data_IF_437552341958
#
_entry.id   IF_437552341958
#
_cell.length_a   1.000
_cell.length_b   1.000
_cell.length_c   1.000
_cell.angle_alpha   90.00
_cell.angle_beta   90.00
_cell.angle_gamma   90.00
#
_symmetry.space_group_name_H-M   'P 1'
#
loop_
_entity.id
_entity.type
_entity.pdbx_description
1 polymer ?
#
# COMPACT_ATOMS: atom_id res chain seq x y z
N UNK A 1 -15.13 -50.59 -38.12
CA UNK A 1 -14.45 -51.16 -39.06
C UNK A 1 -12.87 -50.40 -39.21
N UNK A 2 -11.99 -50.48 -38.36
CA UNK A 2 -10.93 -49.86 -38.43
C UNK A 2 -10.31 -49.78 -39.92
N UNK A 3 -9.39 -48.49 -40.51
CA UNK A 3 -9.49 -48.16 -42.10
C UNK A 3 -8.35 -48.57 -42.66
N UNK A 4 -7.96 -48.26 -43.72
CA UNK A 4 -7.11 -48.31 -44.34
C UNK A 4 -6.68 -46.98 -45.63
N UNK A 5 -4.89 -46.82 -45.34
CA UNK A 5 -4.13 -45.01 -45.97
C UNK A 5 -4.25 -45.08 -46.83
N UNK A 6 -4.16 -43.83 -47.69
CA UNK A 6 -2.90 -43.57 -48.52
C UNK A 6 -1.87 -42.84 -48.20
N UNK A 7 -0.78 -43.15 -48.60
CA UNK A 7 0.96 -42.37 -48.56
C UNK A 7 1.33 -41.35 -49.37
N UNK A 8 1.84 -40.61 -49.06
CA UNK A 8 2.90 -39.91 -49.97
C UNK A 8 2.88 -39.09 -50.59
N UNK A 9 3.75 -37.79 -50.19
CA UNK A 9 4.57 -37.19 -51.27
C UNK A 9 4.31 -35.82 -51.62
N UNK A 10 5.33 -34.56 -51.30
CA UNK A 10 5.65 -34.06 -51.58
C UNK A 10 6.15 -32.67 -50.80
N UNK A 11 7.01 -32.42 -50.30
CA UNK A 11 7.52 -30.98 -49.92
C UNK A 11 8.22 -30.27 -50.68
N UNK A 12 7.19 -28.89 -51.10
CA UNK A 12 8.11 -27.55 -51.81
C UNK A 12 8.26 -26.90 -50.88
N UNK A 13 9.73 -27.06 -50.65
CA UNK A 13 10.73 -25.58 -50.26
C UNK A 13 10.48 -24.50 -50.89
N UNK A 14 10.50 -23.31 -49.91
CA UNK A 14 9.97 -22.53 -50.67
C UNK A 14 11.58 -21.43 -50.01
N UNK A 15 11.75 -20.88 -50.98
CA UNK A 15 13.55 -19.78 -50.68
C UNK A 15 12.75 -18.58 -50.96
N UNK A 16 13.38 -17.81 -50.41
CA UNK A 16 13.37 -16.54 -50.17
C UNK A 16 14.64 -15.93 -50.04
N UNK A 17 14.88 -14.85 -50.72
CA UNK A 17 16.54 -14.58 -51.33
C UNK A 17 17.46 -14.04 -50.33
N UNK A 18 18.26 -13.88 -50.38
CA UNK A 18 19.50 -13.56 -49.62
C UNK A 18 19.74 -11.81 -49.65
N UNK A 19 19.44 -10.84 -48.80
CA UNK A 19 20.14 -9.28 -48.56
C UNK A 19 21.82 -9.28 -48.07
N UNK A 20 22.44 -8.99 -48.91
CA UNK A 20 23.31 -9.01 -48.38
C UNK A 20 23.58 -7.86 -47.16
N UNK A 21 24.63 -8.16 -46.18
CA UNK A 21 25.09 -7.75 -45.73
C UNK A 21 26.43 -6.66 -46.08
N UNK A 22 25.93 -5.17 -45.72
CA UNK A 22 27.09 -4.04 -45.43
C UNK A 22 27.63 -4.06 -44.39
N UNK A 23 28.96 -4.75 -43.96
CA UNK A 23 29.51 -3.95 -42.98
C UNK A 23 29.94 -2.46 -42.92
N UNK A 24 29.56 -1.45 -42.21
CA UNK A 24 30.45 -0.14 -42.14
C UNK A 24 30.30 0.05 -40.02
N UNK A 25 31.58 0.21 -39.80
CA UNK A 25 32.30 -0.22 -38.75
C UNK A 25 32.01 0.64 -37.01
N UNK A 26 32.53 -0.16 -35.99
CA UNK A 26 32.39 0.44 -34.64
C UNK A 26 33.12 1.92 -34.35
N UNK A 27 32.69 2.26 -33.50
CA UNK A 27 33.29 3.41 -32.54
C UNK A 27 33.04 3.59 -31.37
N UNK A 28 33.98 2.94 -30.55
CA UNK A 28 34.30 3.77 -28.68
C UNK A 28 33.37 4.25 -28.44
N UNK A 29 32.81 3.84 -27.39
CA UNK A 29 32.94 4.47 -25.64
C UNK A 29 33.36 5.37 -25.58
N UNK A 30 32.15 6.03 -25.18
CA UNK A 30 32.27 7.07 -23.92
C UNK A 30 30.71 7.36 -22.79
N UNK A 31 30.92 7.22 -21.85
CA UNK A 31 30.42 7.09 -20.78
C UNK A 31 28.78 7.64 -20.27
N UNK A 32 28.23 6.90 -20.11
CA UNK A 32 26.78 7.23 -19.65
C UNK A 32 26.97 7.43 -17.96
N UNK A 33 27.01 8.67 -17.48
CA UNK A 33 27.24 9.78 -16.14
C UNK A 33 25.53 8.72 -15.95
N UNK A 34 25.72 8.46 -14.83
CA UNK A 34 24.36 8.39 -13.36
C UNK A 34 24.36 9.75 -13.40
N UNK A 35 23.53 10.49 -13.63
CA UNK A 35 22.78 11.34 -13.43
C UNK A 35 21.75 11.21 -11.82
N UNK A 36 23.00 11.63 -10.97
CA UNK A 36 22.77 11.51 -8.87
C UNK A 36 21.38 13.07 -9.05
N UNK A 37 20.02 12.26 -8.71
CA UNK A 37 18.88 13.52 -8.71
C UNK A 37 19.37 13.83 -6.93
N UNK A 38 19.15 14.96 -7.39
CA UNK A 38 20.21 16.83 -6.11
C UNK A 38 18.83 16.37 -5.43
N UNK A 39 18.33 15.74 -4.16
CA UNK A 39 17.74 16.38 -2.65
C UNK A 39 18.13 17.69 -2.74
N UNK A 40 16.90 18.71 -3.09
CA UNK A 40 16.91 19.97 -2.08
C UNK A 40 15.98 20.32 -1.01
N UNK A 41 15.57 19.73 0.10
CA UNK A 41 14.59 19.33 1.06
C UNK A 41 14.82 20.74 2.03
N UNK A 42 13.59 21.61 1.58
CA UNK A 42 13.65 22.66 2.88
C UNK A 42 13.29 21.99 3.97
N UNK A 43 13.79 22.01 4.93
CA UNK A 43 13.50 21.34 6.39
C UNK A 43 13.57 23.00 7.27
N UNK A 44 12.42 22.75 8.33
CA UNK A 44 12.11 23.62 9.31
C UNK A 44 12.49 22.65 10.67
N UNK A 45 13.34 23.01 11.26
CA UNK A 45 14.14 22.11 12.59
C UNK A 45 13.00 21.64 13.57
N UNK A 46 13.57 20.34 13.74
CA UNK A 46 13.12 19.88 15.09
C UNK A 46 14.36 19.06 15.62
N UNK A 47 14.64 19.90 16.71
CA UNK A 47 16.36 19.45 17.35
C UNK A 47 15.99 18.53 18.73
N UNK A 48 16.59 17.27 18.08
CA UNK A 48 16.64 15.72 18.88
C UNK A 48 18.40 15.80 18.82
N UNK A 49 19.41 16.14 19.47
CA UNK A 49 20.82 15.95 19.66
C UNK A 49 20.94 14.39 19.81
N UNK A 50 21.80 13.95 18.65
CA UNK A 50 22.35 12.43 18.81
C UNK A 50 24.09 13.11 17.99
N UNK A 51 24.86 12.75 19.16
CA UNK A 51 26.09 13.08 18.81
C UNK A 51 26.48 11.22 18.69
N UNK A 52 27.89 11.16 17.64
CA UNK A 52 28.31 9.92 17.78
C UNK A 52 29.38 10.02 16.32
N UNK A 53 30.57 11.13 16.66
CA UNK A 53 31.55 11.26 15.92
C UNK A 53 32.61 10.35 16.28
N UNK A 54 32.46 9.39 14.86
CA UNK A 54 33.97 8.45 14.81
C UNK A 54 34.90 9.02 14.13
N UNK A 55 36.00 9.53 15.13
CA UNK A 55 37.32 10.30 14.82
C UNK A 55 38.04 8.81 14.79
N UNK A 56 38.77 8.94 13.42
CA UNK A 56 39.70 8.33 12.53
C UNK A 56 41.78 8.82 13.50
N UNK A 57 41.54 7.65 13.13
CA UNK A 57 43.30 7.24 13.73
C UNK A 57 44.28 8.41 13.08
N UNK A 58 45.04 9.05 13.68
CA UNK A 58 46.63 9.40 12.85
C UNK A 58 47.29 10.53 13.94
N UNK A 59 48.53 10.00 14.19
CA UNK A 59 49.65 10.43 14.42
C UNK A 59 50.05 11.39 16.21
N UNK A 60 50.51 11.47 16.83
CA UNK A 60 51.85 11.25 16.74
C UNK A 60 52.92 11.04 18.27
N UNK A 61 54.18 10.32 18.25
CA UNK A 61 54.74 9.69 18.92
C UNK A 61 55.31 11.14 20.42
N UNK A 62 55.26 10.77 21.47
CA UNK A 62 56.41 10.57 22.67
C UNK A 62 56.54 10.17 23.75
N UNK A 63 57.81 10.07 24.09
CA UNK A 63 58.32 9.01 24.62
C UNK A 63 57.89 9.71 26.35
N UNK A 64 57.64 9.08 27.41
CA UNK A 64 58.58 8.83 28.58
C UNK A 64 58.13 7.51 29.57
N UNK A 65 59.09 6.48 29.85
CA UNK A 65 58.99 5.75 30.93
C UNK A 65 58.83 6.14 31.98
N UNK A 66 58.21 5.58 33.59
CA UNK A 66 58.42 5.37 34.96
C UNK A 66 57.44 4.40 35.53
N UNK A 67 58.16 4.08 36.62
CA UNK A 67 57.68 2.33 37.21
C UNK A 67 56.28 2.50 38.44
N UNK A 68 55.78 1.77 38.35
CA UNK A 68 55.47 0.89 39.61
C UNK A 68 54.96 1.48 40.73
N UNK A 69 54.29 1.21 41.86
CA UNK A 69 53.33 0.18 42.15
C UNK A 69 51.59 0.95 42.93
N UNK A 70 50.69 0.81 43.07
CA UNK A 70 49.98 0.78 44.17
C UNK A 70 48.61 -0.10 43.84
N UNK A 71 48.15 -1.06 45.13
CA UNK A 71 47.08 -1.50 45.43
C UNK A 71 45.80 -1.03 45.55
N UNK A 72 44.55 -2.30 45.56
CA UNK A 72 43.68 -1.88 45.31
C UNK A 72 42.40 -0.89 44.77
N UNK A 73 41.36 -1.83 43.99
CA UNK A 73 40.07 -1.95 44.70
C UNK A 73 39.10 -2.77 43.78
N UNK A 74 38.82 -3.91 44.42
CA UNK A 74 37.74 -4.87 43.87
C UNK A 74 36.66 -3.89 43.45
N UNK A 75 36.32 -3.61 42.38
CA UNK A 75 35.25 -3.38 41.60
C UNK A 75 34.80 -4.04 40.44
N UNK A 76 35.19 -5.46 40.17
CA UNK A 76 34.00 -6.07 39.13
C UNK A 76 32.44 -5.03 39.28
N UNK A 77 32.65 -4.17 38.35
CA UNK A 77 30.84 -3.67 38.05
C UNK A 77 30.48 -4.40 37.23
N UNK A 78 30.15 -5.97 37.11
CA UNK A 78 29.22 -6.60 36.56
C UNK A 78 28.13 -5.64 36.54
N UNK A 79 28.47 -4.87 34.85
CA UNK A 79 27.97 -4.35 33.75
C UNK A 79 26.75 -5.52 33.18
N UNK A 80 26.41 -6.25 34.07
CA UNK A 80 25.23 -6.89 33.90
C UNK A 80 24.80 -7.63 32.47
N UNK A 81 24.77 -8.59 32.16
CA UNK A 81 24.84 -9.49 31.06
C UNK A 81 23.22 -9.30 30.82
N UNK A 82 22.18 -8.75 32.15
CA UNK A 82 20.97 -8.70 31.91
C UNK A 82 20.70 -6.88 31.08
N UNK A 83 21.38 -6.02 31.40
CA UNK A 83 21.24 -4.55 30.54
C UNK A 83 21.40 -5.01 28.58
N UNK A 84 22.36 -5.89 28.84
CA UNK A 84 22.86 -5.96 27.38
C UNK A 84 21.72 -7.02 26.72
N UNK A 85 20.79 -7.68 27.68
CA UNK A 85 19.97 -8.60 27.27
C UNK A 85 18.65 -8.10 26.93
N UNK A 86 18.71 -6.99 28.14
CA UNK A 86 17.06 -6.10 28.09
C UNK A 86 17.43 -5.36 26.86
N UNK A 87 18.23 -4.72 26.62
CA UNK A 87 18.59 -3.62 25.24
C UNK A 87 18.70 -4.85 23.96
N UNK A 88 19.09 -5.69 24.39
CA UNK A 88 18.93 -6.79 22.97
C UNK A 88 17.11 -6.74 22.68
N UNK A 89 16.49 -7.09 23.60
CA UNK A 89 14.93 -7.75 23.29
C UNK A 89 14.39 -6.68 23.36
N UNK A 90 14.61 -5.04 23.58
CA UNK A 90 14.03 -3.84 22.95
C UNK A 90 13.88 -3.79 21.75
N UNK A 91 15.53 -3.99 21.20
CA UNK A 91 15.85 -3.55 19.72
C UNK A 91 15.10 -4.57 18.83
N UNK A 92 14.77 -5.43 19.24
CA UNK A 92 14.09 -6.89 18.35
C UNK A 92 13.19 -6.27 18.59
N UNK A 93 12.46 -6.10 19.41
CA UNK A 93 11.22 -6.02 19.47
C UNK A 93 10.89 -4.36 19.13
N UNK A 94 11.71 -3.64 18.32
CA UNK A 94 11.45 -2.68 17.87
C UNK A 94 11.48 -2.36 16.42
N UNK A 95 12.41 -3.59 15.98
CA UNK A 95 12.52 -4.23 14.67
C UNK A 95 11.00 -4.89 13.99
N UNK A 96 10.42 -5.26 15.01
CA UNK A 96 9.17 -6.48 14.72
C UNK A 96 8.14 -5.33 14.44
N UNK A 97 8.12 -4.23 14.96
CA UNK A 97 6.97 -3.36 15.17
C UNK A 97 7.04 -2.38 14.24
N UNK A 98 8.52 -2.08 13.45
CA UNK A 98 8.71 -1.33 12.72
C UNK A 98 8.55 -2.36 11.08
N UNK A 99 8.75 -4.14 11.09
CA UNK A 99 8.36 -4.26 10.24
C UNK A 99 6.85 -4.51 10.12
N UNK A 100 6.31 -4.86 10.73
CA UNK A 100 4.93 -5.26 11.28
C UNK A 100 4.17 -3.98 11.15
N UNK A 101 4.42 -2.54 11.11
CA UNK A 101 3.82 -1.32 10.49
C UNK A 101 3.94 -1.43 9.25
N UNK A 102 5.20 -1.65 8.42
CA UNK A 102 5.29 -1.35 7.13
C UNK A 102 4.89 -3.05 6.26
N UNK A 103 4.35 -4.20 7.23
CA UNK A 103 4.11 -5.20 6.43
C UNK A 103 1.91 -4.61 6.72
N UNK A 104 1.24 -3.95 7.35
CA UNK A 104 0.68 -3.79 7.49
C UNK A 104 -0.08 -2.46 6.62
N UNK A 105 1.20 -1.86 5.54
CA UNK A 105 0.65 -1.21 4.50
C UNK A 105 0.02 0.03 5.05
N UNK A 106 0.80 1.30 6.12
CA UNK A 106 0.23 1.79 6.77
C UNK A 106 -0.77 2.94 6.02
N UNK A 107 -1.12 3.43 4.93
CA UNK A 107 -1.52 4.17 3.85
C UNK A 107 -2.89 3.38 3.87
N UNK A 108 -2.96 2.26 3.53
CA UNK A 108 -4.40 1.27 3.48
C UNK A 108 -4.75 1.28 5.02
N UNK A 109 -4.24 1.14 5.39
CA UNK A 109 -4.82 0.96 6.84
C UNK A 109 -5.53 2.44 7.41
N UNK A 110 -4.66 3.57 7.34
CA UNK A 110 -5.41 4.95 7.44
C UNK A 110 -6.59 5.39 6.74
N UNK A 111 -6.45 4.77 5.27
CA UNK A 111 -7.83 5.27 4.79
C UNK A 111 -9.03 4.17 5.07
N UNK A 112 -8.73 2.97 5.85
CA UNK A 112 -9.70 2.12 6.14
C UNK A 112 -10.26 3.26 7.47
N UNK A 113 -9.91 3.10 8.11
CA UNK A 113 -9.82 4.09 9.22
C UNK A 113 -10.37 5.46 9.37
N UNK A 114 -10.03 6.29 8.48
CA UNK A 114 -10.92 6.98 8.41
C UNK A 114 -12.28 6.96 7.48
N UNK A 115 -12.14 6.45 6.93
CA UNK A 115 -13.23 6.08 5.94
C UNK A 115 -14.26 5.61 6.87
N UNK A 116 -13.68 4.76 7.40
CA UNK A 116 -15.15 4.14 8.37
C UNK A 116 -15.65 5.10 9.88
N UNK A 117 -14.68 5.64 10.01
CA UNK A 117 -14.67 6.77 10.74
C UNK A 117 -16.00 7.79 10.17
N UNK A 118 -15.65 8.51 9.01
CA UNK A 118 -16.41 9.88 7.98
C UNK A 118 -18.24 8.95 8.06
N UNK A 119 -17.90 7.80 7.23
CA UNK A 119 -18.82 7.32 6.67
C UNK A 119 -20.00 6.67 8.28
N UNK A 120 -19.50 6.39 9.52
CA UNK A 120 -20.20 6.36 10.62
C UNK A 120 -20.42 7.54 10.85
N UNK A 121 -20.11 9.05 10.87
CA UNK A 121 -20.55 10.09 11.05
C UNK A 121 -21.78 10.39 10.41
N UNK A 122 -22.03 9.99 9.14
CA UNK A 122 -23.02 9.97 8.10
C UNK A 122 -24.61 10.09 8.79
N UNK A 123 -24.81 9.16 9.26
CA UNK A 123 -26.60 8.91 9.97
C UNK A 123 -27.03 9.88 10.99
N UNK A 124 -25.12 11.04 12.12
CA UNK A 124 -25.25 11.50 13.13
C UNK A 124 -26.39 12.56 13.01
N UNK A 125 -26.89 12.61 13.58
CA UNK A 125 -28.15 14.02 13.53
C UNK A 125 -28.07 14.97 14.25
N UNK A 126 -27.61 14.50 15.46
CA UNK A 126 -27.41 15.77 16.43
C UNK A 126 -25.95 15.55 17.49
N UNK A 127 -25.24 16.22 18.06
CA UNK A 127 -24.39 16.02 19.12
C UNK A 127 -24.62 14.83 20.02
N UNK A 128 -25.98 14.47 20.45
CA UNK A 128 -26.28 13.77 21.60
C UNK A 128 -26.47 12.26 21.09
N UNK A 129 -26.18 11.78 19.53
CA UNK A 129 -25.73 10.78 18.97
C UNK A 129 -25.09 10.30 19.26
N UNK A 130 -23.79 11.08 19.73
CA UNK A 130 -22.44 10.64 20.22
C UNK A 130 -22.68 10.54 21.47
N UNK A 131 -22.81 9.04 21.75
CA UNK A 131 -23.19 8.23 23.43
C UNK A 131 -21.52 7.34 23.09
N UNK A 132 -21.09 6.88 24.52
CA UNK A 132 -20.57 5.58 24.38
C UNK A 132 -20.72 4.24 23.13
N UNK A 133 -22.28 4.30 23.36
CA UNK A 133 -22.92 3.28 22.56
C UNK A 133 -22.28 3.34 20.87
N UNK A 134 -22.42 4.62 20.56
CA UNK A 134 -21.81 5.26 19.78
C UNK A 134 -20.33 4.41 19.19
N UNK A 135 -19.69 5.10 19.91
CA UNK A 135 -17.55 5.24 19.91
C UNK A 135 -17.84 3.54 20.46
N UNK A 136 -18.21 2.52 21.03
CA UNK A 136 -18.57 1.21 21.19
C UNK A 136 -19.13 0.49 19.37
N UNK A 137 -20.15 0.57 18.87
CA UNK A 137 -20.33 0.62 17.76
C UNK A 137 -19.38 0.69 16.60
N UNK A 138 -18.52 2.00 16.72
CA UNK A 138 -17.38 2.88 16.16
C UNK A 138 -16.47 1.47 16.43
N UNK A 139 -15.73 0.91 17.04
CA UNK A 139 -14.92 0.38 17.72
C UNK A 139 -14.83 -0.95 16.81
N UNK A 140 -16.10 -1.35 17.32
CA UNK A 140 -16.87 -2.80 16.71
C UNK A 140 -16.70 -2.98 14.96
N UNK A 141 -16.84 -1.49 14.46
CA UNK A 141 -16.38 -1.65 13.18
C UNK A 141 -15.00 -1.46 12.82
N UNK A 142 -13.99 -1.08 13.33
CA UNK A 142 -12.79 -0.51 13.03
C UNK A 142 -11.66 -1.45 13.42
N UNK A 143 -11.97 -2.29 14.43
CA UNK A 143 -10.64 -2.73 15.11
C UNK A 143 -11.18 -4.52 14.00
N UNK A 144 -11.97 -5.14 13.37
CA UNK A 144 -12.22 -6.29 12.64
C UNK A 144 -11.45 -5.70 11.19
N UNK A 145 -12.05 -4.84 11.04
CA UNK A 145 -11.30 -4.00 9.45
C UNK A 145 -10.43 -3.84 9.66
N UNK A 146 -9.62 -3.05 10.22
CA UNK A 146 -7.71 -3.29 10.63
C UNK A 146 -8.07 -4.50 10.30
N UNK A 147 -8.21 -5.60 11.19
CA UNK A 147 -7.26 -6.79 10.99
C UNK A 147 -7.76 -7.45 9.23
N UNK A 148 -8.87 -7.15 9.06
CA UNK A 148 -9.43 -8.00 7.40
C UNK A 148 -8.47 -7.12 6.53
N UNK A 149 -7.56 -6.08 6.61
CA UNK A 149 -6.71 -5.03 5.94
C UNK A 149 -5.68 -5.92 6.27
N UNK A 150 -5.06 -5.76 7.32
CA UNK A 150 -3.77 -6.56 7.68
C UNK A 150 -3.39 -7.95 6.63
N UNK A 151 -5.01 -8.95 6.89
CA UNK A 151 -5.64 -10.13 6.34
C UNK A 151 -4.97 -10.34 4.17
N UNK A 152 -5.61 -8.94 4.22
CA UNK A 152 -5.87 -8.73 2.81
C UNK A 152 -4.46 -7.91 1.93
N UNK A 153 -3.78 -7.14 2.85
CA UNK A 153 -2.21 -7.04 2.26
C UNK A 153 -1.37 -7.69 2.57
N UNK A 154 -1.68 -8.72 3.62
CA UNK A 154 -0.51 -9.52 3.91
C UNK A 154 -0.45 -10.70 2.90
N UNK A 155 -1.77 -11.46 2.84
CA UNK A 155 -1.92 -12.52 2.13
C UNK A 155 -1.34 -12.01 0.62
N UNK A 156 -1.67 -10.73 -0.38
CA UNK A 156 -1.20 -10.17 -1.34
C UNK A 156 0.73 -10.73 -1.17
N UNK A 157 1.27 -9.68 0.10
CA UNK A 157 2.89 -10.22 0.07
C UNK A 157 3.39 -11.79 0.04
N UNK A 158 2.55 -12.67 0.61
CA UNK A 158 3.18 -13.53 1.03
C UNK A 158 3.41 -14.64 -0.54
N UNK A 159 1.90 -13.92 -1.84
CA UNK A 159 1.71 -14.51 -2.82
C UNK A 159 3.19 -13.70 -4.19
N UNK A 160 2.80 -12.34 -3.69
CA UNK A 160 4.08 -11.43 -4.42
C UNK A 160 5.50 -11.46 -4.23
N UNK A 161 5.87 -12.29 -3.36
CA UNK A 161 7.59 -12.14 -2.62
C UNK A 161 8.45 -11.62 -3.55
N UNK A 162 8.21 -12.44 -4.74
CA UNK A 162 9.29 -12.52 -5.82
C UNK A 162 9.39 -10.92 -6.77
N UNK A 163 7.87 -10.60 -6.90
CA UNK A 163 7.17 -9.09 -7.53
C UNK A 163 7.67 -7.99 -6.87
N UNK A 164 7.59 -8.38 -5.36
CA UNK A 164 7.71 -7.21 -4.36
C UNK A 164 9.27 -6.92 -3.86
N UNK A 165 10.06 -7.27 -4.38
CA UNK A 165 11.77 -7.69 -4.84
C UNK A 165 12.11 -6.34 -5.81
N UNK A 166 11.17 -6.84 -6.79
CA UNK A 166 11.19 -5.20 -7.37
C UNK A 166 10.67 -3.92 -7.10
N UNK A 167 9.23 -4.26 -6.74
CA UNK A 167 8.14 -3.34 -6.85
C UNK A 167 8.29 -2.45 -5.49
N UNK A 168 8.65 -3.28 -4.53
CA UNK A 168 8.81 -2.81 -2.73
C UNK A 168 9.52 -3.43 -2.23
N UNK A 169 10.70 -3.35 -2.14
CA UNK A 169 12.10 -4.38 -2.34
C UNK A 169 12.35 -3.69 -0.07
N UNK A 170 11.24 -3.19 0.25
CA UNK A 170 11.39 -2.29 1.58
C UNK A 170 10.40 -3.07 2.56
N UNK A 171 9.57 -3.81 2.09
CA UNK A 171 8.39 -4.91 2.09
C UNK A 171 8.89 -5.51 3.19
N UNK A 172 8.68 -6.32 4.27
CA UNK A 172 9.10 -7.55 4.99
C UNK A 172 9.79 -8.74 5.07
N UNK A 173 8.53 -9.10 3.82
CA UNK A 173 8.83 -10.34 3.06
C UNK A 173 9.81 -10.07 2.11
N UNK A 174 9.96 -9.31 1.36
CA UNK A 174 10.39 -8.84 0.24
C UNK A 174 11.95 -8.74 0.38
N UNK A 175 12.21 -8.10 1.89
CA UNK A 175 13.39 -7.32 2.37
C UNK A 175 14.28 -8.89 3.30
N UNK A 176 13.00 -9.53 3.85
CA UNK A 176 13.90 -10.85 4.61
C UNK A 176 13.65 -10.37 5.88
N UNK A 177 13.18 -9.63 6.49
CA UNK A 177 12.53 -8.97 7.94
C UNK A 177 11.90 -10.10 8.65
N UNK A 178 10.64 -10.39 7.77
CA UNK A 178 10.09 -11.69 7.91
C UNK A 178 9.79 -13.04 7.21
N UNK A 179 10.31 -13.76 7.87
CA UNK A 179 10.06 -15.33 7.32
C UNK A 179 8.72 -15.64 6.24
N UNK A 180 8.54 -16.44 5.63
CA UNK A 180 7.01 -16.51 5.26
C UNK A 180 6.21 -17.01 6.03
N UNK A 181 6.90 -18.17 7.32
CA UNK A 181 6.10 -19.01 8.47
C UNK A 181 5.60 -17.52 9.02
N UNK A 182 6.20 -16.23 9.91
CA UNK A 182 6.09 -15.32 10.51
C UNK A 182 5.06 -14.37 9.68
N UNK A 183 4.87 -14.33 8.17
CA UNK A 183 3.89 -13.48 7.31
C UNK A 183 2.61 -14.38 7.18
N UNK A 184 2.69 -15.84 7.23
CA UNK A 184 1.55 -16.70 7.29
C UNK A 184 1.04 -16.62 8.46
N UNK A 185 1.51 -16.61 9.67
CA UNK A 185 0.97 -16.45 10.72
C UNK A 185 -0.09 -15.22 11.33
N UNK A 186 0.40 -14.05 11.05
CA UNK A 186 -0.16 -12.99 10.99
C UNK A 186 -0.92 -13.10 10.06
N UNK A 187 -1.31 -13.71 9.14
CA UNK A 187 -2.13 -13.37 8.16
C UNK A 187 -3.19 -14.06 8.75
N UNK A 188 -2.88 -15.08 9.22
CA UNK A 188 -4.16 -16.61 9.66
C UNK A 188 -4.78 -15.93 10.89
N UNK A 189 -3.85 -15.59 11.65
CA UNK A 189 -4.31 -14.67 12.81
C UNK A 189 -5.22 -13.92 13.13
N UNK A 190 -4.86 -12.53 11.72
CA UNK A 190 -5.47 -11.13 11.53
C UNK A 190 -7.22 -12.12 10.85
N UNK A 191 -7.00 -12.73 10.17
CA UNK A 191 -8.55 -13.07 9.35
C UNK A 191 -9.31 -13.59 10.22
N UNK A 192 -8.56 -15.07 11.10
CA UNK A 192 -9.17 -15.14 12.33
C UNK A 192 -9.85 -14.58 13.44
N UNK A 193 -9.67 -13.30 13.48
CA UNK A 193 -9.66 -12.68 15.14
C UNK A 193 -10.54 -11.71 14.02
N UNK A 194 -10.71 -11.70 13.09
CA UNK A 194 -11.39 -10.55 12.25
C UNK A 194 -13.08 -11.36 11.81
N UNK A 195 -13.12 -12.44 12.19
CA UNK A 195 -14.22 -13.02 11.45
C UNK A 195 -14.75 -13.54 12.58
N UNK A 196 -14.28 -13.94 13.88
CA UNK A 196 -14.49 -13.98 15.35
C UNK A 196 -15.03 -12.99 15.27
N UNK A 197 -14.78 -11.87 15.27
CA UNK A 197 -15.09 -10.46 15.65
C UNK A 197 -16.65 -10.28 15.11
N UNK A 198 -16.11 -10.37 13.78
CA UNK A 198 -17.71 -9.80 12.64
C UNK A 198 -18.70 -10.93 12.98
N UNK A 199 -18.44 -12.47 13.21
CA UNK A 199 -20.03 -13.44 13.99
C UNK A 199 -20.13 -13.01 15.09
N UNK A 200 -19.76 -12.71 16.34
CA UNK A 200 -19.83 -12.03 17.41
C UNK A 200 -20.40 -10.68 18.14
N UNK A 201 -19.97 -9.97 17.62
CA UNK A 201 -20.59 -8.39 17.30
C UNK A 201 -22.42 -8.47 16.78
N UNK A 202 -22.37 -9.48 15.71
CA UNK A 202 -24.03 -9.84 15.22
C UNK A 202 -24.90 -8.50 14.49
N UNK A 203 -24.15 -8.09 13.78
CA UNK A 203 -24.16 -6.89 12.86
C UNK A 203 -23.90 -7.71 11.11
N UNK A 204 -25.33 -7.83 10.72
CA UNK A 204 -25.03 -8.25 9.09
C UNK A 204 -24.00 -7.76 8.15
N UNK A 205 -24.38 -6.16 8.72
CA UNK A 205 -23.98 -5.71 6.90
C UNK A 205 -22.36 -5.17 7.85
N UNK A 206 -21.56 -5.28 8.94
CA UNK A 206 -20.31 -5.25 8.96
C UNK A 206 -20.01 -6.79 8.65
N UNK A 207 -20.29 -7.71 9.09
CA UNK A 207 -20.10 -9.40 9.02
C UNK A 207 -19.84 -9.58 7.53
N UNK A 208 -20.52 -9.23 6.72
CA UNK A 208 -20.61 -8.95 5.11
C UNK A 208 -19.59 -8.54 4.76
N UNK A 209 -19.60 -6.97 4.64
CA UNK A 209 -18.18 -6.37 4.86
C UNK A 209 -16.52 -7.13 4.87
N UNK A 210 -16.53 -7.26 5.99
CA UNK A 210 -15.44 -8.61 6.42
C UNK A 210 -15.43 -9.96 5.43
N UNK A 211 -16.47 -10.67 4.93
CA UNK A 211 -16.86 -11.65 4.92
C UNK A 211 -16.64 -11.52 2.71
N UNK A 212 -16.78 -10.09 2.18
CA UNK A 212 -16.54 -9.92 0.93
C UNK A 212 -15.32 -9.45 0.85
N UNK A 213 -14.65 -8.52 1.59
CA UNK A 213 -13.52 -8.29 1.80
C UNK A 213 -11.99 -9.73 1.70
N UNK A 214 -12.42 -10.69 3.07
CA UNK A 214 -12.12 -11.73 2.25
C UNK A 214 -11.83 -12.60 1.64
N UNK A 215 -13.01 -12.49 0.55
CA UNK A 215 -13.46 -13.23 -0.40
C UNK A 215 -12.54 -12.90 -1.56
N UNK A 216 -12.52 -11.47 -2.06
CA UNK A 216 -12.20 -10.28 -3.02
C UNK A 216 -10.92 -10.70 -2.68
N UNK A 217 -9.80 -10.76 -1.54
CA UNK A 217 -8.66 -10.31 -1.31
C UNK A 217 -8.01 -11.59 -1.57
N UNK A 218 -8.93 -12.95 -1.17
CA UNK A 218 -8.75 -14.08 -1.47
C UNK A 218 -7.97 -14.78 -3.08
N UNK A 219 -9.31 -14.07 -3.68
CA UNK A 219 -9.09 -14.21 -5.09
C UNK A 219 -8.27 -13.60 -6.40
N UNK A 220 -8.23 -12.45 -5.19
CA UNK A 220 -7.21 -11.20 -6.00
C UNK A 220 -5.79 -11.71 -5.79
N UNK A 221 -5.38 -12.42 -4.86
CA UNK A 221 -3.97 -12.48 -4.51
C UNK A 221 -3.52 -14.20 -4.88
N UNK A 222 -4.45 -15.13 -4.30
CA UNK A 222 -4.04 -16.41 -4.63
C UNK A 222 -3.68 -16.91 -5.81
N UNK A 223 -2.83 -17.87 -6.09
CA UNK A 223 -2.59 -18.89 -7.07
C UNK A 223 -3.18 -19.64 -7.16
N UNK A 224 -4.51 -20.30 -7.52
CA UNK A 224 -5.03 -21.21 -8.01
C UNK A 224 -5.78 -20.84 -9.34
N UNK A 225 -6.71 -21.70 -10.25
CA UNK A 225 -7.30 -21.90 -11.06
C UNK A 225 -8.58 -20.91 -11.46
N UNK A 226 -8.78 -20.02 -12.21
CA UNK A 226 -10.40 -19.02 -11.88
C UNK A 226 -9.67 -17.86 -10.49
N UNK A 227 -8.77 -17.56 -9.57
CA UNK A 227 -8.07 -16.91 -8.78
C UNK A 227 -7.13 -15.90 -9.29
N UNK A 228 -6.27 -15.33 -8.65
CA UNK A 228 -5.38 -14.50 -8.98
C UNK A 228 -5.85 -13.39 -9.66
N UNK A 229 -6.86 -12.80 -9.64
CA UNK A 229 -7.66 -11.73 -10.26
C UNK A 229 -6.45 -10.75 -10.35
N UNK A 230 -5.59 -10.44 -9.37
CA UNK A 230 -4.59 -9.08 -9.62
C UNK A 230 -4.26 -9.17 -11.27
N UNK A 231 -4.09 -10.32 -12.30
CA UNK A 231 -2.96 -10.66 -13.44
C UNK A 231 -3.82 -9.88 -14.25
N UNK A 232 -5.46 -9.34 -14.35
CA UNK A 232 -6.59 -8.89 -15.24
C UNK A 232 -6.58 -7.47 -14.34
N UNK A 233 -6.36 -6.44 -15.28
CA UNK A 233 -6.25 -4.74 -15.03
C UNK A 233 -7.50 -4.76 -13.98
N UNK A 234 -8.98 -5.13 -15.27
CA UNK A 234 -10.51 -4.58 -14.81
C UNK A 234 -10.96 -5.38 -13.57
N UNK A 235 -10.83 -6.75 -13.58
CA UNK A 235 -10.85 -7.60 -12.09
C UNK A 235 -10.20 -7.15 -11.06
N UNK A 236 -8.69 -6.68 -10.94
CA UNK A 236 -8.22 -6.11 -9.94
C UNK A 236 -8.34 -4.76 -9.18
N UNK A 237 -9.21 -3.86 -10.48
CA UNK A 237 -10.02 -2.76 -10.27
C UNK A 237 -11.33 -2.75 -9.57
N UNK A 238 -11.89 -3.98 -10.01
CA UNK A 238 -13.00 -4.30 -9.14
C UNK A 238 -13.18 -4.72 -8.14
N UNK A 239 -12.32 -5.53 -7.62
CA UNK A 239 -12.17 -6.30 -6.32
C UNK A 239 -11.41 -4.69 -5.22
N UNK A 240 -10.98 -3.69 -5.67
CA UNK A 240 -10.37 -2.76 -4.95
C UNK A 240 -11.91 -1.68 -4.87
N UNK A 241 -12.43 -1.47 -6.18
CA UNK A 241 -13.93 -0.59 -6.22
C UNK A 241 -14.64 -0.95 -4.93
N UNK A 242 -15.04 -2.34 -4.99
CA UNK A 242 -16.06 -3.29 -4.83
C UNK A 242 -16.08 -3.28 -3.11
N UNK A 243 -14.43 -3.18 -2.45
CA UNK A 243 -14.16 -2.87 -1.12
C UNK A 243 -14.28 -1.38 -0.92
N UNK A 244 -13.67 -0.27 -1.61
CA UNK A 244 -13.30 0.56 -0.83
C UNK A 244 -14.47 1.82 -1.32
N UNK A 245 -15.18 1.84 -2.32
CA UNK A 245 -15.96 2.41 -2.48
C UNK A 245 -17.48 2.13 -2.14
N UNK A 246 -17.89 0.71 -2.33
CA UNK A 246 -18.90 0.36 -2.21
C UNK A 246 -19.08 -0.31 -0.82
N UNK A 247 -18.50 -1.38 -0.85
CA UNK A 247 -18.56 -1.92 1.25
C UNK A 247 -18.00 -1.44 1.82
N UNK A 248 -16.69 -0.62 2.22
CA UNK A 248 -16.73 0.60 3.13
C UNK A 248 -18.06 1.59 3.14
N UNK A 249 -18.72 2.16 1.86
CA UNK A 249 -19.34 3.25 2.25
C UNK A 249 -20.82 2.34 2.61
N UNK A 250 -21.61 1.56 2.28
CA UNK A 250 -22.99 1.46 2.38
C UNK A 250 -23.25 0.36 4.05
N UNK A 251 -21.87 -0.65 4.31
CA UNK A 251 -22.16 -1.54 5.29
C UNK A 251 -21.81 -0.69 6.43
N UNK A 252 -20.60 0.11 6.53
CA UNK A 252 -20.27 0.79 7.76
C UNK A 252 -21.72 1.91 8.36
N UNK A 253 -21.99 2.46 7.12
CA UNK A 253 -23.11 3.30 7.22
C UNK A 253 -24.46 2.62 7.88
N UNK A 254 -24.67 1.79 7.40
CA UNK A 254 -25.92 0.89 7.59
C UNK A 254 -25.73 0.03 9.22
N UNK A 255 -24.25 -0.41 8.93
CA UNK A 255 -24.50 -0.63 10.92
C UNK A 255 -24.62 0.11 11.50
N UNK A 256 -23.57 1.57 11.54
CA UNK A 256 -24.20 2.29 12.57
C UNK A 256 -25.18 3.06 12.22
N UNK A 257 -26.17 3.10 11.12
CA UNK A 257 -27.66 3.53 11.34
C UNK A 257 -28.49 2.93 12.15
N UNK A 258 -28.22 1.22 11.95
CA UNK A 258 -29.61 0.48 12.02
C UNK A 258 -29.10 -0.64 13.39
N UNK A 259 -27.98 -0.90 13.24
CA UNK A 259 -27.57 -1.32 14.25
C UNK A 259 -26.76 -0.84 15.90
N UNK A 260 -26.44 0.20 15.36
CA UNK A 260 -25.81 1.31 16.34
C UNK A 260 -26.73 2.38 16.83
N UNK A 261 -27.64 2.80 16.00
CA UNK A 261 -28.12 4.05 16.61
C UNK A 261 -30.19 3.23 16.63
N UNK A 262 -30.05 2.10 16.03
CA UNK A 262 -31.67 1.60 16.10
C UNK A 262 -32.44 2.30 14.87
N UNK A 263 -32.20 2.92 14.07
CA UNK A 263 -32.84 3.76 13.45
C UNK A 263 -33.49 3.11 11.97
N UNK A 264 -34.30 3.46 11.64
CA UNK A 264 -34.87 2.64 10.22
C UNK A 264 -33.63 3.16 8.94
N UNK A 265 -33.64 2.24 8.23
CA UNK A 265 -32.62 2.43 7.28
C UNK A 265 -32.71 3.43 5.98
N UNK A 266 -32.52 4.43 6.12
CA UNK A 266 -33.05 5.40 4.99
C UNK A 266 -31.53 5.94 4.39
N UNK A 267 -31.28 5.65 3.03
CA UNK A 267 -30.09 5.74 2.63
C UNK A 267 -30.36 7.57 2.23
N UNK A 268 -29.07 8.12 2.56
CA UNK A 268 -29.27 9.96 2.61
C UNK A 268 -28.49 9.97 1.11
N UNK A 269 -28.60 11.28 0.70
CA UNK A 269 -28.24 12.04 -0.05
C UNK A 269 -26.69 11.93 0.04
N UNK A 270 -26.38 12.32 1.34
CA UNK A 270 -24.76 12.31 1.20
C UNK A 270 -23.89 11.09 1.26
N UNK A 271 -24.78 9.95 1.60
CA UNK A 271 -24.16 8.59 1.23
C UNK A 271 -24.23 8.39 -0.32
N UNK A 272 -25.07 8.42 -0.51
CA UNK A 272 -24.94 8.38 -2.16
C UNK A 272 -24.03 9.18 -3.23
N UNK A 273 -23.49 10.49 -2.40
CA UNK A 273 -22.57 11.26 -3.10
C UNK A 273 -21.29 10.68 -2.34
N UNK A 274 -20.98 10.13 -1.49
CA UNK A 274 -20.16 10.19 -0.54
C UNK A 274 -19.72 8.65 -1.42
N UNK A 275 -20.69 7.54 -1.84
CA UNK A 275 -20.37 6.56 -2.57
C UNK A 275 -20.08 6.75 -3.72
N UNK A 276 -20.37 7.74 -4.79
CA UNK A 276 -20.05 7.72 -6.12
C UNK A 276 -18.77 8.12 -6.14
N UNK A 277 -18.50 9.52 -5.50
CA UNK A 277 -17.29 10.50 -5.26
C UNK A 277 -16.33 9.11 -5.00
N UNK A 278 -16.33 8.53 -4.19
CA UNK A 278 -15.71 6.90 -3.46
C UNK A 278 -15.02 6.52 -4.65
N UNK A 279 -15.90 5.86 -5.75
CA UNK A 279 -15.62 5.14 -7.06
C UNK A 279 -14.80 5.38 -7.90
N UNK A 280 -14.67 7.31 -7.84
CA UNK A 280 -13.61 7.82 -8.68
C UNK A 280 -12.15 7.45 -8.48
N UNK A 281 -11.97 8.02 -6.85
CA UNK A 281 -10.78 7.73 -5.97
C UNK A 281 -10.16 6.29 -5.91
N UNK A 282 -11.41 5.38 -5.64
CA UNK A 282 -11.14 4.10 -5.92
C UNK A 282 -10.58 3.59 -6.72
N UNK A 283 -11.54 3.99 -7.88
CA UNK A 283 -11.20 3.81 -9.60
C UNK A 283 -9.40 4.26 -9.59
N UNK A 284 -9.25 5.52 -9.18
CA UNK A 284 -7.94 6.08 -9.49
C UNK A 284 -6.91 5.55 -8.52
N UNK A 285 -6.99 4.32 -7.57
CA UNK A 285 -6.33 4.29 -6.94
C UNK A 285 -5.86 2.72 -7.08
N UNK A 286 -6.84 2.16 -7.92
CA UNK A 286 -6.28 0.66 -8.72
C UNK A 286 -5.34 0.88 -9.30
N UNK A 287 -5.63 1.82 -10.75
CA UNK A 287 -5.25 2.05 -11.79
C UNK A 287 -3.62 2.58 -11.43
N UNK A 288 -3.62 3.89 -10.55
CA UNK A 288 -2.14 4.27 -10.01
C UNK A 288 -1.15 3.49 -9.36
N UNK A 289 -1.96 2.89 -8.93
CA UNK A 289 -0.69 1.48 -7.75
C UNK A 289 -0.05 0.95 -8.99
N UNK A 290 -0.52 0.46 -10.05
CA UNK A 290 0.30 -0.54 -11.31
C UNK A 290 1.64 0.42 -11.40
N UNK A 291 1.38 2.48 -12.08
CA UNK A 291 2.32 2.92 -12.56
C UNK A 291 4.12 2.18 -11.63
N UNK A 292 3.92 2.69 -10.42
CA UNK A 292 5.33 2.27 -9.50
C UNK A 292 5.61 0.96 -10.04
N UNK A 293 4.21 -0.11 -9.81
CA UNK A 293 4.55 -1.84 -10.24
C UNK A 293 4.76 -2.01 -11.37
N UNK A 294 4.86 -1.37 -12.53
CA UNK A 294 4.81 -1.82 -13.70
C UNK A 294 6.40 -2.60 -14.26
N UNK A 295 7.43 -2.85 -13.37
CA UNK A 295 8.81 -3.42 -13.96
C UNK A 295 8.46 -4.61 -13.41
N UNK A 296 8.06 -4.71 -12.45
CA UNK A 296 7.74 -6.33 -11.22
C UNK A 296 6.44 -6.70 -12.22
N UNK A 297 5.61 -6.11 -12.48
CA UNK A 297 4.41 -6.67 -13.11
C UNK A 297 4.76 -7.18 -14.32
N UNK A 298 6.05 -6.51 -15.47
CA UNK A 298 5.94 -6.73 -16.76
C UNK A 298 6.76 -8.11 -16.75
N UNK A 299 7.63 -7.85 -15.42
CA UNK A 299 9.12 -9.27 -15.77
C UNK A 299 8.04 -10.09 -15.06
N UNK A 300 7.20 -10.28 -14.31
CA UNK A 300 6.10 -11.32 -13.63
C UNK A 300 5.09 -12.05 -14.61
N UNK A 301 4.83 -11.11 -16.07
CA UNK A 301 3.58 -11.50 -16.77
C UNK A 301 1.73 -10.69 -16.26
N UNK A 302 2.63 -9.84 -15.48
CA UNK A 302 0.85 -9.37 -15.22
C UNK A 302 0.67 -8.29 -16.11
N UNK A 303 -0.46 -8.40 -16.44
CA UNK A 303 -1.13 -7.50 -17.74
C UNK A 303 -1.81 -6.65 -17.18
N UNK A 304 -0.79 -5.53 -16.04
CA UNK A 304 -1.63 -4.38 -15.58
C UNK A 304 -2.16 -3.27 -16.63
N UNK A 305 -2.41 -1.94 -16.43
CA UNK A 305 -2.75 -1.43 -17.00
C UNK A 305 -1.74 -0.19 -17.31
N UNK A 306 -1.09 0.15 -16.68
CA UNK A 306 0.26 0.73 -16.98
C UNK A 306 1.02 -0.67 -17.52
N UNK A 307 1.51 -1.39 -17.76
CA UNK A 307 2.01 -2.58 -18.68
C UNK A 307 1.41 -2.57 -19.86
N UNK A 308 0.18 -2.41 -19.89
CA UNK A 308 -0.38 -2.14 -21.72
C UNK A 308 -0.18 -0.94 -22.15
N UNK A 309 -0.92 -0.04 -21.18
CA UNK A 309 -1.10 1.55 -21.77
C UNK A 309 -0.05 2.23 -21.74
N UNK A 310 0.98 1.83 -21.30
CA UNK A 310 2.04 2.85 -20.49
C UNK A 310 2.05 3.80 -19.45
N UNK A 311 2.98 3.88 -18.53
CA UNK A 311 2.83 5.08 -17.20
C UNK A 311 2.59 6.12 -17.44
N UNK A 312 2.64 7.10 -18.96
CA UNK A 312 2.42 8.19 -18.42
C UNK A 312 1.21 8.56 -19.11
N UNK A 313 0.52 7.64 -19.86
CA UNK A 313 -0.78 7.56 -19.98
C UNK A 313 -1.77 7.38 -19.56
N UNK A 314 -1.53 6.79 -18.50
CA UNK A 314 -2.07 6.39 -17.15
C UNK A 314 -1.81 7.19 -15.98
N UNK A 315 -0.85 7.53 -15.94
CA UNK A 315 -0.48 8.86 -15.00
C UNK A 315 -1.73 9.84 -15.26
N UNK A 316 -1.50 10.43 -16.62
CA UNK A 316 -2.62 11.89 -17.06
C UNK A 316 -4.14 11.33 -16.85
N UNK A 317 -4.28 10.13 -17.45
CA UNK A 317 -5.75 9.70 -17.24
C UNK A 317 -6.41 9.22 -15.62
N UNK A 318 -5.69 8.93 -14.97
CA UNK A 318 -5.44 9.53 -13.31
C UNK A 318 -5.67 10.88 -12.87
N UNK A 319 -4.80 11.71 -13.26
CA UNK A 319 -4.87 13.10 -12.89
C UNK A 319 -6.28 13.65 -13.54
N UNK A 320 -6.54 13.52 -14.80
CA UNK A 320 -7.97 14.00 -15.61
C UNK A 320 -8.91 13.44 -14.77
N UNK A 321 -9.32 12.22 -14.04
CA UNK A 321 -10.67 11.38 -13.55
C UNK A 321 -10.82 12.14 -12.04
N UNK A 322 -9.40 12.40 -11.63
CA UNK A 322 -9.57 13.25 -10.65
C UNK A 322 -9.64 14.80 -10.37
N UNK A 323 -9.16 14.92 -11.52
CA UNK A 323 -9.61 16.99 -11.79
C UNK A 323 -11.59 16.95 -12.17
N UNK A 324 -11.96 15.59 -13.13
CA UNK A 324 -13.21 15.76 -13.14
C UNK A 324 -14.00 15.83 -11.99
N UNK A 325 -13.79 14.34 -10.86
CA UNK A 325 -14.36 13.89 -10.25
C UNK A 325 -14.34 15.81 -8.77
N UNK A 326 -13.32 16.27 -8.83
CA UNK A 326 -13.24 17.44 -8.01
C UNK A 326 -14.07 18.34 -8.63
N UNK A 327 -14.10 18.49 -9.98
CA UNK A 327 -14.87 19.65 -10.96
C UNK A 327 -16.73 19.08 -10.90
N UNK A 328 -16.94 17.84 -10.45
CA UNK A 328 -18.49 17.66 -10.34
C UNK A 328 -18.29 18.08 -9.07
N UNK A 329 -17.93 18.21 -8.14
CA UNK A 329 -18.00 18.50 -6.79
C UNK A 329 -17.93 19.45 -6.14
N UNK A 330 -17.97 20.69 -7.44
CA UNK A 330 -17.73 21.96 -6.36
C UNK A 330 -18.32 22.74 -5.65
N UNK A 331 -19.42 22.78 -5.57
CA UNK A 331 -20.42 22.68 -4.57
C UNK A 331 -19.43 23.42 -3.39
N UNK A 332 -18.38 22.88 -2.72
CA UNK A 332 -17.82 22.94 -1.77
C UNK A 332 -16.56 23.24 -1.94
N UNK A 333 -16.00 24.62 -0.93
CA UNK A 333 -14.87 25.28 -1.42
C UNK A 333 -13.34 24.54 -1.49
N UNK A 334 -13.83 23.56 -0.20
CA UNK A 334 -13.02 22.16 -0.09
C UNK A 334 -12.22 21.83 -1.46
N UNK A 335 -12.76 21.28 -2.45
CA UNK A 335 -12.74 20.48 -3.56
C UNK A 335 -12.12 21.25 -4.45
N UNK A 336 -12.33 22.28 -4.32
CA UNK A 336 -11.80 23.35 -5.27
C UNK A 336 -9.97 23.63 -5.37
N UNK A 337 -9.70 24.06 -3.23
CA UNK A 337 -8.90 23.64 -2.87
C UNK A 337 -7.90 22.56 -3.35
N UNK A 338 -8.05 21.56 -3.28
CA UNK A 338 -7.76 20.36 -3.41
C UNK A 338 -7.15 19.79 -5.02
N UNK A 339 -7.87 19.86 -5.69
CA UNK A 339 -8.17 20.03 -7.45
C UNK A 339 -6.90 20.95 -7.66
N UNK A 340 -6.57 22.29 -7.18
CA UNK A 340 -5.56 23.04 -7.33
C UNK A 340 -4.57 22.56 -6.99
N UNK A 341 -4.41 22.06 -5.63
CA UNK A 341 -2.90 20.99 -4.92
C UNK A 341 -2.51 19.83 -6.12
N UNK A 342 -3.43 18.91 -6.42
CA UNK A 342 -3.60 18.30 -7.49
C UNK A 342 -2.52 18.88 -8.78
N UNK A 343 -3.22 19.97 -9.18
CA UNK A 343 -2.46 20.32 -10.58
C UNK A 343 -1.19 20.81 -10.25
N UNK A 344 -1.02 21.51 -9.37
CA UNK A 344 0.19 22.02 -9.03
C UNK A 344 1.39 21.10 -8.51
N UNK A 345 0.61 20.22 -7.83
CA UNK A 345 1.59 18.58 -7.49
C UNK A 345 2.15 17.70 -8.76
N UNK A 346 0.83 17.40 -9.72
CA UNK A 346 1.26 17.12 -11.24
C UNK A 346 2.25 17.98 -12.05
N UNK A 347 2.71 19.16 -12.01
CA UNK A 347 3.63 20.03 -12.60
C UNK A 347 5.12 19.47 -12.26
N UNK A 348 5.40 19.07 -10.84
CA UNK A 348 6.85 18.36 -10.33
C UNK A 348 6.96 17.11 -10.61
N UNK A 349 5.92 16.55 -10.82
CA UNK A 349 6.60 14.90 -11.05
C UNK A 349 6.90 14.24 -12.50
N UNK A 350 8.36 13.65 -12.23
CA UNK A 350 9.28 13.40 -13.32
C UNK A 350 8.88 11.70 -13.14
N UNK A 351 8.05 11.46 -14.09
CA UNK A 351 7.67 9.97 -14.73
C UNK A 351 8.89 8.76 -15.10
N UNK A 352 9.98 9.50 -15.18
CA UNK A 352 11.50 8.48 -15.29
C UNK A 352 12.21 7.75 -13.68
N UNK A 353 11.32 8.70 -12.74
CA UNK A 353 11.89 8.48 -11.70
C UNK A 353 10.66 7.88 -10.69
N UNK A 354 11.31 6.77 -10.44
CA UNK A 354 10.11 5.97 -9.57
C UNK A 354 10.06 6.46 -7.99
N UNK A 355 10.88 6.33 -7.78
CA UNK A 355 10.87 7.73 -6.19
C UNK A 355 9.66 8.59 -6.32
N UNK A 356 9.50 9.67 -7.28
CA UNK A 356 9.24 10.78 -7.88
C UNK A 356 7.57 9.78 -7.88
N UNK A 357 7.53 8.74 -8.66
CA UNK A 357 5.82 8.23 -9.32
C UNK A 357 5.40 7.57 -7.68
N UNK A 358 6.03 7.63 -6.86
CA UNK A 358 5.61 6.34 -5.76
C UNK A 358 5.33 8.10 -4.83
N UNK A 359 6.41 8.91 -4.31
CA UNK A 359 5.81 9.95 -3.44
C UNK A 359 4.36 10.63 -4.39
N UNK A 360 3.95 11.14 -5.35
CA UNK A 360 2.78 11.18 -5.53
C UNK A 360 1.75 10.80 -5.62
N UNK A 361 1.99 9.30 -5.63
CA UNK A 361 0.94 8.12 -5.42
C UNK A 361 0.67 8.05 -4.07
N UNK A 362 1.28 8.36 -3.30
CA UNK A 362 1.24 8.40 -1.88
C UNK A 362 0.64 10.30 -1.63
N UNK A 363 0.95 10.66 -2.20
CA UNK A 363 -0.23 12.15 -2.05
C UNK A 363 -1.07 11.99 -3.15
N UNK A 364 -1.59 11.27 -3.65
CA UNK A 364 -3.10 10.31 -3.74
C UNK A 364 -4.02 10.34 -2.70
N UNK A 365 -3.06 9.08 -1.78
CA UNK A 365 -3.58 8.68 -0.66
C UNK A 365 -4.09 9.98 0.22
N UNK A 366 -2.99 10.86 0.31
CA UNK A 366 -3.37 12.09 1.23
C UNK A 366 -4.75 12.85 0.74
N UNK A 367 -5.25 13.18 -0.64
CA UNK A 367 -6.34 13.16 -1.40
C UNK A 367 -7.20 12.60 -0.70
N UNK A 368 -7.36 11.21 -0.83
CA UNK A 368 -8.48 10.33 -0.19
C UNK A 368 -8.45 10.74 1.30
N UNK A 369 -7.63 10.72 1.68
CA UNK A 369 -8.19 11.05 3.45
C UNK A 369 -8.52 12.36 3.61
N UNK A 370 -8.30 13.67 2.96
CA UNK A 370 -8.32 14.48 2.78
C UNK A 370 -10.11 14.08 2.85
N UNK A 371 -10.66 13.66 1.74
CA UNK A 371 -11.86 13.31 0.75
C UNK A 371 -12.86 12.08 2.08
N UNK A 372 -12.38 11.81 2.78
CA UNK A 372 -13.07 11.27 4.01
C UNK A 372 -13.28 12.28 5.40
N UNK A 373 -12.52 13.29 5.24
CA UNK A 373 -12.73 14.11 6.02
C UNK A 373 -13.49 15.64 5.85
N UNK A 374 -13.78 15.53 4.23
CA UNK A 374 -14.86 16.46 3.60
C UNK A 374 -16.43 15.58 4.09
N UNK A 375 -16.25 13.90 3.36
CA UNK A 375 -17.54 13.57 3.76
C UNK A 375 -18.71 14.15 4.65
N UNK A 376 -18.35 13.40 5.98
CA UNK A 376 -19.34 14.30 6.61
C UNK A 376 -19.92 15.80 6.75
N UNK A 377 -19.33 16.81 6.19
CA UNK A 377 -19.54 17.88 5.89
C UNK A 377 -20.62 18.32 4.43
N UNK A 378 -20.55 17.54 3.72
CA UNK A 378 -21.34 17.35 2.24
C UNK A 378 -23.13 16.79 2.91
N UNK A 379 -23.52 18.10 3.04
CA UNK A 379 -25.17 17.36 3.32
C UNK A 379 -25.24 18.14 2.34
#
# INVERSE_FOLDING_TARGET
MYPSLPSSGYITTFQSPATQLRSIPNRNSQGKNFIKCSQSSFLLPNKISRNSEYLKNRNNKSLKKYCVPDTSQDGYASKSEDDNNLTSFRDDLQKNLIALYRFSRPHTVIGTILGIISVSLLPVQTIADLTPTFFMGLLKALVPSVLMNIYVVGLNQLYDVEIDKVNKPDLPLASGDFSMETGATIVSISLLMSMTMGIRFKSPPLFLALFISFLLGSVYSIELPFFRWKRHAFLAASCILTVRAVVVQLAFFIHIQKYVLGRPLVITRSLMFATAFMCFFSAVIAVFKDIPDVDGDRHFGIQSFSVSQGQERVFWLCVYMLLFAYGAAVIVLGHCTLASFLWLKTQSVDLSCKASITSFYMFIWKLFYAEYLLIPFVC
#
